data_IF_156619114702
#
_entry.id   IF_156619114702
#
_cell.length_a   1.000
_cell.length_b   1.000
_cell.length_c   1.000
_cell.angle_alpha   90.00
_cell.angle_beta   90.00
_cell.angle_gamma   90.00
#
_symmetry.space_group_name_H-M   'P 1'
#
loop_
_entity.id
_entity.type
_entity.pdbx_description
1 polymer ?
#
# COMPACT_ATOMS: atom_id res chain seq x y z
N UNK A 1 -12.07 -2.05 1.69
CA UNK A 1 -11.76 -1.55 1.06
C UNK A 1 -10.26 -2.55 1.08
N UNK A 2 -9.48 -2.92 0.06
CA UNK A 2 -8.33 -3.58 -0.01
C UNK A 2 -7.44 -3.10 -0.71
N UNK A 3 -6.45 -2.72 -0.41
CA UNK A 3 -5.10 -2.17 -0.73
C UNK A 3 -3.80 -3.57 -0.62
N UNK A 4 -3.16 -3.35 -2.21
CA UNK A 4 -2.12 -4.17 -1.80
C UNK A 4 -1.00 -3.56 -2.84
N UNK A 5 0.24 -3.47 -2.19
CA UNK A 5 1.63 -3.27 -3.46
C UNK A 5 1.64 -4.20 -4.22
N UNK A 6 1.51 -3.81 -5.67
CA UNK A 6 2.49 -4.53 -6.80
C UNK A 6 3.61 -5.12 -6.63
N UNK A 7 4.50 -4.39 -6.06
CA UNK A 7 6.17 -4.93 -6.13
C UNK A 7 6.23 -5.99 -4.40
N UNK A 8 5.02 -6.22 -3.32
CA UNK A 8 5.10 -7.00 -2.65
C UNK A 8 5.75 -8.56 -2.94
N UNK A 9 7.84 -8.46 -2.31
CA UNK A 9 8.01 -9.34 -2.76
C UNK A 9 7.54 -10.68 -1.39
N UNK A 10 7.08 -10.04 -0.36
CA UNK A 10 6.56 -11.03 0.75
C UNK A 10 5.69 -11.77 0.70
N UNK A 11 4.35 -11.21 0.04
CA UNK A 11 3.20 -11.36 -0.14
C UNK A 11 3.10 -11.29 -1.62
N UNK A 12 3.18 -12.13 -2.28
CA UNK A 12 2.60 -11.70 -3.55
C UNK A 12 1.01 -11.98 -4.34
N UNK A 13 1.09 -10.15 -4.77
CA UNK A 13 -0.15 -9.95 -5.24
C UNK A 13 -1.23 -11.38 -6.36
N UNK A 14 -0.56 -11.36 -6.60
CA UNK A 14 -1.17 -12.48 -7.92
C UNK A 14 -1.71 -14.14 -7.02
N UNK A 15 -1.14 -14.08 -5.99
CA UNK A 15 -1.47 -15.16 -5.06
C UNK A 15 -1.88 -14.79 -3.81
N UNK A 16 -2.34 -14.05 -4.09
CA UNK A 16 -3.46 -13.28 -2.55
C UNK A 16 -4.50 -12.45 -3.08
N UNK A 17 -4.47 -11.19 -3.14
CA UNK A 17 -5.75 -10.24 -3.17
C UNK A 17 -6.11 -10.26 -4.31
N UNK A 18 -5.65 -10.59 -5.63
CA UNK A 18 -6.01 -10.65 -6.88
C UNK A 18 -7.03 -11.50 -7.02
N UNK A 19 -6.74 -12.77 -6.70
CA UNK A 19 -7.62 -14.23 -6.88
C UNK A 19 -9.09 -14.05 -5.97
N UNK A 20 -8.53 -13.43 -4.39
CA UNK A 20 -9.45 -12.72 -3.74
C UNK A 20 -10.49 -12.12 -3.52
N UNK A 21 -10.21 -10.78 -4.49
CA UNK A 21 -10.76 -9.79 -5.04
C UNK A 21 -11.72 -10.33 -6.39
N UNK A 22 -11.11 -10.90 -7.07
CA UNK A 22 -11.97 -11.71 -8.55
C UNK A 22 -13.08 -12.73 -7.42
N UNK A 23 -12.75 -13.33 -6.42
CA UNK A 23 -13.88 -14.19 -6.02
C UNK A 23 -14.87 -13.87 -5.36
N UNK A 24 -15.03 -12.71 -4.39
CA UNK A 24 -15.24 -12.20 -3.36
C UNK A 24 -16.08 -10.84 -4.70
N UNK A 25 -15.40 -10.19 -5.55
CA UNK A 25 -16.74 -9.44 -6.26
C UNK A 25 -17.62 -10.20 -7.27
N UNK A 26 -17.34 -11.81 -7.58
CA UNK A 26 -18.10 -12.04 -8.84
C UNK A 26 -19.61 -12.80 -7.32
N UNK A 27 -18.39 -13.15 -6.28
CA UNK A 27 -20.01 -13.82 -5.31
C UNK A 27 -20.83 -13.35 -4.67
N UNK A 28 -20.40 -11.65 -4.61
CA UNK A 28 -21.64 -11.01 -3.91
C UNK A 28 -21.12 -9.46 -4.57
N UNK A 29 -21.60 -8.89 -5.75
CA UNK A 29 -21.51 -7.63 -6.18
C UNK A 29 -21.72 -6.52 -5.39
N UNK A 30 -23.16 -6.35 -4.93
CA UNK A 30 -23.70 -5.76 -3.95
C UNK A 30 -22.79 -5.43 -2.59
N UNK A 31 -21.72 -6.54 -2.31
CA UNK A 31 -20.94 -6.05 -1.41
C UNK A 31 -20.03 -5.35 -1.31
N UNK A 32 -20.12 -4.31 -2.47
CA UNK A 32 -19.24 -2.80 -2.36
C UNK A 32 -17.71 -3.13 -2.38
N UNK A 33 -16.98 -4.18 -2.27
CA UNK A 33 -15.87 -4.48 -2.37
C UNK A 33 -15.19 -3.29 -3.27
N UNK A 34 -13.85 -2.74 -2.87
CA UNK A 34 -12.47 -1.62 -3.61
C UNK A 34 -11.76 -2.49 -3.80
N UNK A 35 -10.62 -2.71 -4.31
CA UNK A 35 -9.53 -2.78 -4.69
C UNK A 35 -8.92 -1.73 -5.04
N UNK A 36 -7.90 -1.19 -4.17
CA UNK A 36 -6.98 -0.59 -4.82
C UNK A 36 -5.43 -1.22 -4.90
N UNK A 37 -4.63 -0.93 -6.10
CA UNK A 37 -3.24 -1.61 -6.21
C UNK A 37 -2.08 -0.55 -6.41
N UNK A 38 -1.50 -0.97 -5.28
CA UNK A 38 -0.32 0.37 -5.40
C UNK A 38 0.80 0.37 -6.58
N UNK A 39 0.95 0.31 -7.59
CA UNK A 39 2.05 -0.20 -8.24
C UNK A 39 3.46 0.14 -7.94
N UNK A 40 3.88 0.78 -7.10
CA UNK A 40 5.40 0.83 -6.85
C UNK A 40 4.98 0.26 -5.32
N UNK A 41 4.01 0.08 -4.74
CA UNK A 41 4.11 -0.33 -3.38
C UNK A 41 4.88 -1.64 -2.94
N UNK A 42 4.86 -2.35 -1.99
CA UNK A 42 6.30 -3.32 -1.12
C UNK A 42 5.79 -3.79 0.35
N UNK A 43 5.97 -4.38 0.92
CA UNK A 43 5.74 -5.24 2.25
C UNK A 43 6.22 -3.88 3.05
N UNK A 44 7.13 -3.58 3.45
CA UNK A 44 8.41 -3.29 3.96
C UNK A 44 8.66 -2.00 4.52
N UNK A 45 7.93 -0.99 4.41
CA UNK A 45 7.97 0.67 4.74
C UNK A 45 9.46 1.15 5.58
N UNK A 46 9.58 0.26 6.23
CA UNK A 46 11.27 0.28 6.95
C UNK A 46 12.17 0.06 6.00
N UNK A 47 12.61 -0.59 5.04
CA UNK A 47 13.00 -0.66 4.21
C UNK A 47 13.41 0.02 3.16
N UNK A 48 12.68 1.26 2.69
CA UNK A 48 12.82 2.40 2.11
C UNK A 48 13.80 2.97 1.94
N UNK A 49 14.63 3.43 3.06
CA UNK A 49 15.65 4.23 2.76
C UNK A 49 16.50 3.42 2.28
N UNK A 50 16.87 2.17 2.52
CA UNK A 50 17.90 1.32 2.27
C UNK A 50 18.34 1.22 0.79
N UNK A 51 20.14 1.23 0.36
CA UNK A 51 20.46 1.06 -0.96
C UNK A 51 19.50 0.13 -1.82
N UNK A 52 18.91 0.06 -3.06
CA UNK A 52 18.07 -0.39 -3.29
C UNK A 52 16.95 -0.65 -3.43
N UNK A 53 16.53 0.10 -2.74
CA UNK A 53 14.64 0.02 -2.20
C UNK A 53 15.01 1.83 -2.57
N UNK A 54 15.53 2.61 -2.09
CA UNK A 54 15.38 4.20 -2.34
C UNK A 54 15.05 4.36 -3.63
N UNK A 55 13.82 5.43 -4.33
CA UNK A 55 13.57 5.42 -5.55
C UNK A 55 13.19 4.47 -6.20
N UNK A 56 12.26 3.50 -5.63
CA UNK A 56 11.61 2.14 -6.33
C UNK A 56 10.76 1.95 -6.00
N UNK A 57 10.15 2.24 -4.61
CA UNK A 57 9.15 2.21 -3.94
C UNK A 57 8.20 3.52 -3.55
N UNK A 58 6.64 3.15 -2.78
CA UNK A 58 6.29 4.23 -2.50
C UNK A 58 6.03 3.84 -0.79
N UNK A 59 6.20 4.57 0.05
CA UNK A 59 5.58 4.31 1.31
C UNK A 59 3.69 3.98 1.31
N UNK A 60 3.51 3.14 2.33
CA UNK A 60 2.34 2.11 2.22
C UNK A 60 1.35 2.60 3.15
N UNK A 61 1.95 3.31 4.35
CA UNK A 61 1.45 3.90 5.07
C UNK A 61 0.11 5.25 4.78
N UNK A 62 0.81 5.61 4.23
CA UNK A 62 -0.43 6.84 3.80
C UNK A 62 -1.75 6.73 2.85
N UNK A 63 -1.50 5.53 1.91
CA UNK A 63 -2.37 4.67 1.35
C UNK A 63 -3.35 3.82 2.46
N UNK A 64 -2.88 3.20 3.23
CA UNK A 64 -3.33 2.70 4.56
C UNK A 64 -4.53 3.66 5.13
N UNK A 65 -3.59 4.86 5.65
CA UNK A 65 -4.61 6.24 6.13
C UNK A 65 -5.68 6.60 5.22
N UNK A 66 -4.92 6.79 4.05
CA UNK A 66 -6.68 7.17 3.58
C UNK A 66 -7.35 6.53 3.04
N UNK A 67 -7.11 4.95 3.29
CA UNK A 67 -8.08 4.13 2.46
C UNK A 67 -9.10 4.11 4.03
N UNK A 68 -8.46 4.10 5.74
CA UNK A 68 -9.52 4.30 6.64
C UNK A 68 -10.35 5.61 6.88
N UNK A 69 -9.69 6.69 5.88
CA UNK A 69 -10.31 8.11 5.56
C UNK A 69 -11.73 7.78 4.79
N UNK A 70 -11.60 7.33 3.19
CA UNK A 70 -12.32 6.47 2.87
C UNK A 70 -13.74 5.52 3.41
N UNK A 71 -12.93 4.51 4.22
CA UNK A 71 -14.07 3.86 5.17
C UNK A 71 -14.75 4.26 5.96
N UNK A 72 -13.88 5.35 6.57
CA UNK A 72 -14.97 6.07 7.26
C UNK A 72 -16.08 6.83 7.11
N UNK A 73 -15.43 7.53 6.11
CA UNK A 73 -16.86 8.42 5.24
C UNK A 73 -17.80 7.48 4.82
N UNK A 74 -17.88 6.60 4.37
CA UNK A 74 -18.65 5.61 3.52
C UNK A 74 -19.13 5.08 4.82
N UNK A 75 -18.67 4.52 5.89
CA UNK A 75 -19.79 4.24 6.85
C UNK A 75 -20.21 5.23 7.66
N UNK A 76 -19.57 6.20 8.17
CA UNK A 76 -20.26 7.50 8.43
C UNK A 76 -21.28 8.57 8.01
N UNK A 77 -20.80 8.77 6.69
CA UNK A 77 -21.25 9.51 5.95
C UNK A 77 -22.43 8.74 4.90
N UNK A 78 -22.33 7.54 4.51
CA UNK A 78 -23.06 6.76 3.14
C UNK A 78 -21.81 7.40 2.12
N UNK A 79 -21.34 7.95 1.88
CA UNK A 79 -20.01 8.54 0.65
C UNK A 79 -19.67 7.21 0.01
N UNK A 80 -19.66 7.26 -1.75
CA UNK A 80 -19.68 5.88 -1.83
C UNK A 80 -17.97 5.83 -2.04
N UNK A 81 -17.26 5.01 -1.96
CA UNK A 81 -16.26 4.68 -2.26
C UNK A 81 -15.63 4.85 -3.68
N UNK A 82 -14.35 5.63 -3.56
CA UNK A 82 -13.99 5.19 -5.38
C UNK A 82 -13.94 4.15 -6.16
N UNK A 83 -13.85 3.95 -7.13
CA UNK A 83 -13.90 2.61 -7.88
C UNK A 83 -12.43 2.19 -7.68
N UNK A 84 -12.54 0.61 -7.89
CA UNK A 84 -11.37 0.08 -7.66
C UNK A 84 -10.07 0.33 -8.89
N UNK A 85 -8.90 0.67 -8.54
CA UNK A 85 -8.19 1.38 -9.67
C UNK A 85 -6.34 0.62 -9.52
N UNK A 86 -5.69 1.06 -9.81
CA UNK A 86 -4.20 1.02 -9.88
C UNK A 86 -3.79 2.16 -9.83
N UNK A 87 -3.43 2.86 -8.28
CA UNK A 87 -2.71 3.71 -7.69
C UNK A 87 -1.74 4.38 -8.28
N UNK A 88 -1.09 5.38 -8.77
CA UNK A 88 0.25 5.69 -8.97
C UNK A 88 0.22 7.05 -8.23
N UNK A 89 1.72 6.90 -7.31
CA UNK A 89 2.12 8.00 -6.92
C UNK A 89 3.87 8.69 -6.91
N UNK A 90 4.31 9.47 -7.08
CA UNK A 90 5.18 9.67 -7.51
C UNK A 90 6.79 8.96 -6.06
N UNK A 91 6.81 8.52 -6.43
CA UNK A 91 8.08 7.70 -5.35
C UNK A 91 9.21 9.12 -5.29
N UNK A 92 9.09 9.07 -3.79
CA UNK A 92 9.63 9.88 -3.11
C UNK A 92 11.38 9.76 -2.63
N UNK A 93 12.04 11.16 -2.85
CA UNK A 93 13.16 10.50 -2.92
C UNK A 93 13.92 10.06 -1.20
N UNK A 94 13.20 10.39 -0.93
CA UNK A 94 13.12 9.93 0.78
C UNK A 94 12.08 9.54 0.99
N UNK A 95 11.11 8.31 1.11
CA UNK A 95 10.13 8.16 1.34
C UNK A 95 10.13 6.98 2.55
N UNK A 96 10.09 8.37 3.98
CA UNK A 96 9.56 8.13 4.91
C UNK A 96 10.44 7.27 6.22
N UNK A 97 11.82 7.51 6.10
CA UNK A 97 12.82 7.21 6.59
C UNK A 97 14.18 8.24 6.72
N UNK A 98 13.81 9.35 6.20
CA UNK A 98 14.96 10.33 6.65
C UNK A 98 16.05 9.75 7.59
N UNK A 99 15.60 9.31 8.58
CA UNK A 99 16.12 9.07 9.92
C UNK A 99 17.48 7.57 9.78
N UNK A 100 16.52 7.12 9.40
CA UNK A 100 17.21 5.57 9.18
C UNK A 100 18.92 5.74 8.44
N UNK A 101 19.80 5.80 8.89
CA UNK A 101 21.08 5.81 8.73
C UNK A 101 21.94 4.63 8.52
N UNK A 102 22.34 4.09 7.51
CA UNK A 102 23.29 3.22 7.47
C UNK A 102 24.78 3.79 7.59
N UNK A 103 25.39 3.13 9.17
CA UNK A 103 27.11 3.38 9.31
C UNK A 103 27.66 1.91 9.97
N UNK A 104 28.92 1.58 9.31
CA UNK A 104 29.75 0.89 9.51
C UNK A 104 28.89 -0.61 9.79
N UNK A 105 28.10 -0.67 8.68
CA UNK A 105 26.82 -2.04 8.22
C UNK A 105 26.32 -1.92 9.71
N UNK A 106 25.88 -1.37 10.06
CA UNK A 106 24.65 -0.92 10.94
C UNK A 106 23.69 -0.28 10.61
N UNK A 107 22.36 -0.81 10.67
CA UNK A 107 21.57 0.06 10.48
C UNK A 107 20.62 0.48 11.97
N UNK A 108 20.99 1.76 12.01
CA UNK A 108 20.15 2.74 13.09
C UNK A 108 19.31 3.14 12.81
N UNK A 109 18.21 2.75 13.84
CA UNK A 109 17.05 3.52 13.47
C UNK A 109 16.98 4.82 14.97
N UNK A 110 16.46 5.46 14.57
CA UNK A 110 16.70 6.43 15.75
C UNK A 110 15.12 6.35 16.69
N UNK A 111 15.37 6.94 17.98
CA UNK A 111 14.76 6.54 19.12
C UNK A 111 12.79 7.26 18.92
#
# INVERSE_FOLDING_TARGET
VLIHGRGDGLIAVNHSSRPYYYVSAAGDPEAGIRYYEIEHGQHFDAFLPLPGFAGHYVAMQPFFDAAMDLLDANLSFNQRLPPSQVVREAILTAPGASAITLGDHVLRVPE
#
